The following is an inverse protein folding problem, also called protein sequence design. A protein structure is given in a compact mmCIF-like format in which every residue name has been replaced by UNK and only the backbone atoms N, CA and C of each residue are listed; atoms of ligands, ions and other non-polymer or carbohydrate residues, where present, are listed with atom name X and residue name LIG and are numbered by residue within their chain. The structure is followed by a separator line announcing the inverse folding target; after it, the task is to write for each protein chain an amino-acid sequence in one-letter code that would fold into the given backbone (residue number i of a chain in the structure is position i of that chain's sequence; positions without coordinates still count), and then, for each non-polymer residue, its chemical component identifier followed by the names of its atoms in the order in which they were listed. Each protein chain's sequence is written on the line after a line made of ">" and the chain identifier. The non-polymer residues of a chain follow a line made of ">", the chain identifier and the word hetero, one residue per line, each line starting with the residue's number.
data_IF_195043127723
#
_entry.id   IF_195043127723
#
_cell.length_a   1.000
_cell.length_b   1.000
_cell.length_c   1.000
_cell.angle_alpha   90.00
_cell.angle_beta   90.00
_cell.angle_gamma   90.00
#
_symmetry.space_group_name_H-M   'P 1'
#
loop_
_entity.id
_entity.type
_entity.pdbx_description
1 polymer ?
#
# COMPACT_ATOMS: atom_id res chain seq x y z
N UNK A 1 -6.05 -21.46 -2.91
CA UNK A 1 -5.40 -22.08 -4.67
C UNK A 1 -4.19 -22.06 -4.97
N UNK A 2 -3.97 -23.07 -4.90
CA UNK A 2 -1.95 -22.34 -5.39
C UNK A 2 -2.00 -22.14 -7.26
N UNK A 3 -1.84 -21.45 -7.60
CA UNK A 3 -1.52 -21.07 -8.75
C UNK A 3 -0.24 -20.47 -9.58
N UNK A 4 0.37 -21.77 -10.43
CA UNK A 4 2.05 -20.82 -11.17
C UNK A 4 1.77 -20.14 -11.86
N UNK A 5 1.99 -18.63 -11.95
CA UNK A 5 1.84 -17.69 -12.64
C UNK A 5 3.41 -17.59 -13.60
N UNK A 6 3.22 -17.17 -14.81
CA UNK A 6 4.56 -17.13 -16.00
C UNK A 6 4.46 -15.73 -16.92
N UNK A 7 3.07 -15.40 -16.81
CA UNK A 7 3.10 -14.29 -17.81
C UNK A 7 3.51 -12.81 -17.08
N UNK A 8 4.01 -12.54 -16.11
CA UNK A 8 5.31 -11.48 -16.17
C UNK A 8 6.42 -12.35 -16.55
N UNK A 9 6.84 -11.11 -17.75
CA UNK A 9 8.55 -11.30 -18.49
C UNK A 9 9.69 -11.53 -17.20
N UNK A 10 10.31 -12.89 -17.15
CA UNK A 10 11.56 -12.51 -16.00
C UNK A 10 10.90 -13.86 -14.94
N UNK A 11 9.42 -13.70 -14.67
CA UNK A 11 9.13 -14.14 -13.47
C UNK A 11 8.63 -15.40 -13.47
N UNK A 12 8.77 -16.37 -12.52
CA UNK A 12 7.82 -17.48 -12.10
C UNK A 12 7.26 -17.51 -10.65
N UNK A 13 5.91 -16.75 -10.22
CA UNK A 13 5.52 -16.79 -9.16
C UNK A 13 4.53 -17.83 -8.98
N UNK A 14 4.65 -18.08 -7.53
CA UNK A 14 3.54 -19.31 -6.56
C UNK A 14 2.54 -18.43 -6.09
N UNK A 15 1.14 -18.01 -6.66
CA UNK A 15 0.16 -17.70 -5.98
C UNK A 15 -0.67 -18.10 -5.31
N UNK A 16 -1.29 -17.85 -4.16
CA UNK A 16 -1.77 -18.46 -3.32
C UNK A 16 -3.02 -17.32 -3.14
N UNK A 17 -3.90 -17.16 -4.07
CA UNK A 17 -4.96 -16.90 -3.56
C UNK A 17 -6.04 -17.17 -2.39
N UNK A 18 -6.17 -18.23 -1.88
CA UNK A 18 -7.05 -18.80 -0.75
C UNK A 18 -8.55 -18.26 -1.32
N UNK A 19 -8.82 -18.52 -2.38
CA UNK A 19 -10.10 -18.15 -2.79
C UNK A 19 -10.61 -16.73 -3.67
N UNK A 20 -9.61 -16.05 -3.63
CA UNK A 20 -9.86 -14.77 -3.93
C UNK A 20 -9.34 -14.38 -5.02
N UNK A 21 -9.92 -13.64 -6.01
CA UNK A 21 -9.96 -13.20 -7.56
C UNK A 21 -8.53 -12.31 -7.40
N UNK A 22 -7.31 -12.97 -8.23
CA UNK A 22 -6.50 -11.73 -8.07
C UNK A 22 -6.76 -11.22 -9.69
N UNK A 23 -6.43 -10.18 -10.00
CA UNK A 23 -6.59 -9.68 -11.26
C UNK A 23 -5.33 -8.35 -11.48
N UNK A 24 -4.32 -8.83 -12.30
CA UNK A 24 -3.24 -8.32 -12.65
C UNK A 24 -3.47 -7.08 -14.15
N UNK A 25 -2.80 -5.84 -13.38
CA UNK A 25 -2.61 -4.61 -14.69
C UNK A 25 -2.26 -4.38 -15.51
N UNK A 26 -2.59 -4.69 -16.65
CA UNK A 26 -1.94 -4.75 -17.60
C UNK A 26 -1.84 -3.92 -18.81
N UNK A 27 -1.81 -2.63 -17.61
CA UNK A 27 -2.05 -1.26 -18.26
C UNK A 27 -2.95 -0.03 -19.36
N UNK A 28 -2.85 0.39 -20.21
CA UNK A 28 -3.89 0.85 -21.10
C UNK A 28 -3.67 0.93 -22.86
N UNK A 29 -2.41 0.34 -22.86
CA UNK A 29 -1.62 -0.06 -24.49
C UNK A 29 -2.70 -0.91 -24.91
N UNK A 30 -3.59 -1.62 -26.04
CA UNK A 30 -4.38 -2.11 -25.94
C UNK A 30 -3.68 -3.25 -27.13
N UNK A 31 -2.55 -2.73 -27.39
CA UNK A 31 -1.18 -3.85 -28.44
C UNK A 31 -0.59 -4.41 -27.48
N UNK A 32 -1.14 -4.91 -26.24
CA UNK A 32 -0.40 -5.45 -25.03
C UNK A 32 -1.59 -6.81 -24.47
N UNK A 33 -3.05 -6.42 -25.19
CA UNK A 33 -4.33 -6.78 -24.52
C UNK A 33 -4.43 -8.75 -24.80
N UNK A 34 -4.64 -9.60 -24.23
CA UNK A 34 -5.03 -11.07 -24.55
C UNK A 34 -3.16 -11.99 -25.24
N UNK A 35 -2.50 -11.01 -25.00
CA UNK A 35 -1.23 -11.56 -25.53
C UNK A 35 -0.55 -12.56 -24.84
N UNK A 36 -0.74 -13.49 -23.97
CA UNK A 36 -0.50 -13.72 -22.86
C UNK A 36 0.31 -13.44 -21.65
N UNK A 37 0.92 -11.83 -21.94
CA UNK A 37 1.52 -11.25 -21.18
C UNK A 37 1.34 -10.52 -20.23
N UNK A 38 1.51 -9.43 -18.97
CA UNK A 38 1.12 -8.90 -17.96
C UNK A 38 2.32 -8.16 -18.51
N UNK A 39 1.77 -6.70 -19.19
CA UNK A 39 2.65 -5.54 -19.33
C UNK A 39 2.84 -4.77 -18.09
N UNK A 40 1.81 -4.54 -16.98
CA UNK A 40 1.99 -3.28 -16.76
C UNK A 40 1.59 -1.77 -17.10
N UNK A 41 2.28 -0.69 -16.84
CA UNK A 41 2.57 1.09 -16.71
C UNK A 41 1.32 1.67 -16.83
N UNK A 42 1.08 2.46 -17.62
CA UNK A 42 0.18 3.92 -17.29
C UNK A 42 -1.18 3.16 -17.63
N UNK A 43 -2.20 3.59 -17.00
CA UNK A 43 -3.47 3.73 -17.56
C UNK A 43 -4.94 4.38 -16.65
N UNK A 44 -6.03 4.13 -17.21
CA UNK A 44 -7.16 4.48 -16.44
C UNK A 44 -7.74 3.29 -15.56
N UNK A 45 -7.99 3.35 -14.30
CA UNK A 45 -8.83 1.95 -13.00
C UNK A 45 -9.78 2.81 -13.10
N UNK A 46 -10.88 2.13 -13.79
CA UNK A 46 -12.66 1.63 -13.95
C UNK A 46 -13.09 0.85 -13.13
N UNK A 47 -14.16 1.37 -12.35
CA UNK A 47 -15.35 0.38 -12.07
C UNK A 47 -16.12 0.10 -13.07
N UNK A 48 -16.21 -1.66 -13.54
CA UNK A 48 -17.00 -2.01 -14.83
C UNK A 48 -16.82 -1.57 -15.99
N UNK A 49 -17.19 -2.53 -17.09
CA UNK A 49 -17.30 -3.34 -18.19
C UNK A 49 -16.44 -2.59 -19.28
N UNK A 50 -16.00 -1.58 -19.53
CA UNK A 50 -15.41 -1.05 -20.84
C UNK A 50 -13.88 -0.57 -20.46
N UNK A 51 -13.25 -1.23 -19.34
CA UNK A 51 -11.85 -1.05 -19.90
C UNK A 51 -11.55 -2.46 -19.51
N UNK A 52 -10.63 -2.87 -20.66
CA UNK A 52 -9.82 -4.03 -20.82
C UNK A 52 -8.20 -3.90 -20.13
N UNK A 53 -7.99 -3.16 -19.08
CA UNK A 53 -7.13 -2.59 -18.53
C UNK A 53 -6.57 -3.98 -17.56
N UNK A 54 -7.13 -5.00 -17.16
CA UNK A 54 -6.88 -5.84 -16.30
C UNK A 54 -6.67 -7.03 -16.69
N UNK A 55 -6.21 -8.26 -16.66
CA UNK A 55 -6.23 -9.42 -16.99
C UNK A 55 -6.35 -10.96 -15.84
N UNK A 56 -6.30 -11.60 -15.84
CA UNK A 56 -6.10 -12.90 -15.32
C UNK A 56 -4.74 -13.36 -15.07
N UNK A 57 -4.51 -14.25 -14.14
CA UNK A 57 -2.90 -15.06 -14.17
C UNK A 57 -2.35 -15.18 -15.28
N UNK A 58 -2.85 -15.76 -16.02
CA UNK A 58 -2.16 -15.97 -17.76
C UNK A 58 -1.99 -14.77 -18.78
N UNK A 59 -2.75 -13.97 -18.52
CA UNK A 59 -2.14 -13.05 -19.71
C UNK A 59 -3.14 -12.73 -20.77
N UNK A 60 -4.36 -13.86 -20.78
CA UNK A 60 -4.86 -14.29 -22.07
C UNK A 60 -6.10 -12.99 -22.47
N UNK A 61 -6.88 -13.11 -21.29
CA UNK A 61 -7.87 -12.60 -21.49
C UNK A 61 -7.72 -10.66 -20.67
N UNK A 62 -8.03 -9.73 -20.91
CA UNK A 62 -8.20 -8.46 -20.90
C UNK A 62 -9.36 -8.51 -20.32
N UNK A 63 -10.11 -7.70 -19.71
CA UNK A 63 -11.89 -7.26 -18.86
C UNK A 63 -11.18 -6.61 -17.74
N UNK A 64 -12.71 -5.36 -17.56
CA UNK A 64 -12.80 -4.69 -16.30
C UNK A 64 -12.38 -5.20 -14.84
N UNK A 65 -12.02 -4.49 -14.41
CA UNK A 65 -12.00 -4.74 -12.78
C UNK A 65 -12.93 -5.48 -12.13
N UNK A 66 -12.66 -6.46 -11.23
CA UNK A 66 -13.53 -7.04 -10.39
C UNK A 66 -13.42 -6.80 -9.18
N UNK A 67 -14.79 -6.19 -9.02
CA UNK A 67 -14.84 -5.61 -7.71
C UNK A 67 -14.67 -6.32 -6.32
N UNK A 68 -14.12 -5.64 -5.06
CA UNK A 68 -13.66 -6.33 -4.06
C UNK A 68 -12.46 -7.56 -4.75
N UNK A 69 -11.88 -7.42 -5.70
CA UNK A 69 -10.87 -8.03 -6.01
C UNK A 69 -9.33 -7.78 -5.79
N UNK A 70 -8.60 -8.29 -5.84
CA UNK A 70 -6.89 -8.09 -4.95
C UNK A 70 -6.25 -7.64 -6.49
N UNK A 71 -5.77 -6.58 -6.42
CA UNK A 71 -5.15 -5.86 -7.47
C UNK A 71 -4.08 -6.03 -7.49
N UNK A 72 -3.33 -6.73 -8.26
CA UNK A 72 -1.83 -6.56 -8.60
C UNK A 72 -1.28 -6.23 -9.78
N UNK A 73 0.40 -5.10 -9.39
CA UNK A 73 0.51 -4.25 -9.85
C UNK A 73 1.98 -4.76 -10.21
N UNK A 74 2.41 -5.32 -11.81
CA UNK A 74 3.48 -6.47 -11.96
C UNK A 74 3.88 -5.34 -13.45
N UNK A 75 5.14 -6.22 -13.92
CA UNK A 75 5.32 -5.48 -15.06
C UNK A 75 6.01 -4.03 -15.23
N UNK A 76 5.87 -3.40 -16.33
CA UNK A 76 6.34 -2.14 -15.85
C UNK A 76 5.78 -1.27 -15.14
N UNK A 77 6.35 -0.55 -14.29
CA UNK A 77 5.32 0.68 -13.33
C UNK A 77 5.05 1.91 -14.13
N UNK A 78 4.05 2.64 -13.45
CA UNK A 78 3.49 3.69 -13.99
C UNK A 78 2.27 4.25 -13.03
N UNK A 79 1.71 5.17 -13.69
CA UNK A 79 0.59 5.75 -13.05
C UNK A 79 -0.71 5.47 -13.31
N UNK A 80 -1.62 4.88 -12.49
CA UNK A 80 -2.75 4.47 -12.29
C UNK A 80 -3.88 5.50 -11.98
N UNK A 81 -4.70 5.96 -12.92
CA UNK A 81 -5.56 7.03 -12.57
C UNK A 81 -6.96 6.50 -12.16
N UNK A 82 -7.45 6.27 -10.52
CA UNK A 82 -8.53 5.34 -10.54
C UNK A 82 -9.81 6.82 -11.36
N UNK A 83 -10.71 6.37 -11.92
CA UNK A 83 -11.73 7.34 -12.43
C UNK A 83 -13.14 6.61 -12.16
N UNK A 84 -13.68 7.21 -11.40
CA UNK A 84 -15.31 6.65 -10.98
C UNK A 84 -16.34 7.26 -11.81
N UNK A 85 -16.27 7.68 -12.88
CA UNK A 85 -17.21 8.57 -13.90
C UNK A 85 -18.17 9.46 -12.47
N UNK A 86 -17.65 10.15 -11.86
CA UNK A 86 -18.61 10.81 -11.14
C UNK A 86 -19.49 10.13 -10.04
N UNK A 87 -18.67 9.28 -9.78
CA UNK A 87 -19.45 9.38 -8.43
C UNK A 87 -20.69 7.53 -8.70
N UNK A 88 -20.59 7.06 -9.83
CA UNK A 88 -21.47 6.01 -10.43
C UNK A 88 -21.48 4.58 -9.84
N UNK A 89 -20.20 4.16 -10.10
CA UNK A 89 -19.44 3.09 -9.72
C UNK A 89 -18.20 3.50 -8.91
N UNK A 90 -18.16 3.06 -7.34
CA UNK A 90 -16.63 3.32 -7.02
C UNK A 90 -15.89 1.80 -6.78
N UNK A 91 -14.62 2.27 -7.33
CA UNK A 91 -13.89 1.21 -7.20
C UNK A 91 -13.99 0.59 -5.82
N UNK A 92 -14.33 -0.47 -5.57
CA UNK A 92 -14.01 -1.28 -4.82
C UNK A 92 -12.76 -2.48 -4.37
N UNK A 93 -11.82 -2.63 -3.71
CA UNK A 93 -10.61 -2.81 -3.11
C UNK A 93 -10.95 -4.36 -2.37
N UNK A 94 -10.16 -5.00 -2.45
CA UNK A 94 -10.16 -6.29 -1.45
C UNK A 94 -8.95 -6.53 -1.05
N UNK A 95 -7.81 -6.20 -1.92
CA UNK A 95 -6.45 -6.16 -1.23
C UNK A 95 -5.79 -5.45 -2.37
N UNK A 96 -4.03 -5.23 -2.67
CA UNK A 96 -3.65 -4.83 -3.45
C UNK A 96 -1.77 -5.48 -3.14
N UNK A 97 -1.36 -5.76 -4.34
CA UNK A 97 -0.06 -5.92 -4.42
C UNK A 97 0.58 -5.37 -5.47
N UNK A 98 1.99 -4.58 -4.84
CA UNK A 98 2.52 -4.18 -5.74
C UNK A 98 4.11 -4.62 -5.87
N UNK A 99 4.34 -5.75 -6.64
CA UNK A 99 5.04 -6.57 -7.01
C UNK A 99 5.95 -5.98 -7.97
N UNK A 100 6.57 -4.82 -8.38
CA UNK A 100 7.81 -4.14 -8.80
C UNK A 100 7.33 -2.67 -8.56
N UNK A 101 8.86 -2.01 -7.91
CA UNK A 101 9.20 -0.79 -7.62
C UNK A 101 8.41 0.76 -8.34
N UNK A 102 8.01 1.75 -8.11
CA UNK A 102 7.32 2.97 -8.79
C UNK A 102 6.05 2.83 -9.14
N UNK A 103 5.09 2.18 -9.09
CA UNK A 103 3.70 2.15 -9.22
C UNK A 103 3.00 3.56 -8.40
N UNK A 104 2.24 4.58 -8.77
CA UNK A 104 1.55 5.65 -8.20
C UNK A 104 0.11 5.66 -8.52
N UNK A 105 -0.79 5.47 -7.48
CA UNK A 105 -2.05 5.54 -7.92
C UNK A 105 -2.70 6.37 -7.58
N UNK A 106 -3.13 7.66 -8.22
CA UNK A 106 -4.28 8.73 -8.21
C UNK A 106 -5.32 9.06 -8.65
N UNK A 107 -5.93 9.97 -8.63
CA UNK A 107 -7.34 10.23 -9.07
C UNK A 107 -8.19 10.61 -7.90
N UNK A 108 -9.65 9.45 -8.39
CA UNK A 108 -10.87 9.50 -7.44
C UNK A 108 -10.44 8.06 -6.09
N UNK A 109 -11.47 8.38 -5.02
CA UNK A 109 -11.41 7.58 -4.07
C UNK A 109 -11.51 6.33 -4.21
N UNK A 110 -10.49 5.07 -3.89
CA UNK A 110 -10.77 3.72 -3.41
C UNK A 110 -11.87 3.50 -2.46
N UNK A 111 -12.60 2.39 -2.52
CA UNK A 111 -13.65 2.31 -1.50
C UNK A 111 -13.00 0.41 -1.06
N UNK A 112 -12.65 0.98 0.39
CA UNK A 112 -12.22 -0.81 1.34
C UNK A 112 -13.32 -0.86 2.50
N UNK A 113 -13.89 -2.15 1.93
CA UNK A 113 -14.96 -2.93 2.60
C UNK A 113 -15.16 -3.79 3.96
N UNK A 114 -13.29 -5.06 3.20
CA UNK A 114 -13.45 -6.02 4.23
C UNK A 114 -12.55 -5.54 5.72
N UNK A 115 -13.18 -6.37 6.85
CA UNK A 115 -12.12 -5.44 8.00
C UNK A 115 -10.86 -5.53 7.81
N UNK A 116 -10.17 -6.27 7.13
CA UNK A 116 -8.58 -5.94 6.42
C UNK A 116 -8.50 -6.14 4.99
N UNK A 117 -7.92 -4.98 4.55
CA UNK A 117 -7.98 -5.21 3.40
C UNK A 117 -6.35 -4.67 3.23
N UNK A 118 -5.30 -5.77 2.79
CA UNK A 118 -3.56 -5.85 2.86
C UNK A 118 -3.17 -5.43 1.53
N UNK A 119 -2.46 -4.65 1.72
CA UNK A 119 -1.49 -4.24 0.50
C UNK A 119 -0.27 -4.20 0.82
N UNK A 120 0.24 -5.06 -0.04
CA UNK A 120 1.57 -5.74 -0.16
C UNK A 120 2.39 -4.59 -1.23
N UNK A 121 3.96 -4.41 -0.94
CA UNK A 121 5.19 -3.70 -1.55
C UNK A 121 5.77 -4.43 -1.35
N UNK A 122 6.08 -5.20 -2.43
CA UNK A 122 6.99 -6.50 -2.62
C UNK A 122 6.35 -7.91 -3.59
N UNK A 123 7.59 -8.62 -3.67
CA UNK A 123 7.25 -9.50 -4.89
C UNK A 123 7.73 -11.32 -3.54
N UNK A 124 7.75 -10.79 -2.20
CA UNK A 124 7.73 -11.60 -0.82
C UNK A 124 9.59 -11.99 -0.58
N UNK A 125 10.16 -11.27 -1.57
CA UNK A 125 11.68 -11.58 -2.20
C UNK A 125 12.22 -10.48 -0.89
N UNK A 126 13.77 -10.31 -0.24
CA UNK A 126 14.61 -9.47 0.61
C UNK A 126 14.97 -8.35 -0.57
N UNK A 127 14.58 -8.27 -1.76
CA UNK A 127 14.81 -7.04 -2.82
C UNK A 127 13.77 -6.26 -2.23
N UNK A 128 12.50 -6.96 -2.24
CA UNK A 128 11.35 -5.88 -1.57
C UNK A 128 11.58 -4.55 -0.74
N UNK A 129 12.37 -4.56 0.18
CA UNK A 129 12.89 -3.61 0.95
C UNK A 129 13.18 -2.44 0.18
N UNK A 130 13.87 -2.26 -1.15
CA UNK A 130 13.83 -1.27 -1.75
C UNK A 130 12.92 -0.63 -2.87
N UNK A 131 11.96 -1.73 -2.60
CA UNK A 131 10.37 -1.21 -3.24
C UNK A 131 9.68 -0.06 -2.86
N UNK A 132 8.79 0.83 -3.39
CA UNK A 132 7.44 1.91 -3.24
C UNK A 132 7.14 1.30 -3.83
N UNK A 133 5.76 2.01 -3.66
CA UNK A 133 3.96 2.14 -3.96
C UNK A 133 4.18 3.51 -3.36
N UNK A 134 3.01 4.35 -4.12
CA UNK A 134 2.46 5.40 -3.74
C UNK A 134 0.56 4.66 -3.83
N UNK A 135 0.19 5.31 -2.77
CA UNK A 135 -1.17 5.71 -3.01
C UNK A 135 -1.54 7.06 -2.74
N UNK A 136 -1.74 7.79 -3.82
CA UNK A 136 -1.62 9.54 -3.61
C UNK A 136 -3.51 9.72 -3.63
N UNK A 137 -4.42 8.52 -4.47
CA UNK A 137 -5.73 8.55 -4.42
C UNK A 137 -6.49 8.21 -2.84
N UNK A 138 -7.42 9.25 -2.60
CA UNK A 138 -8.15 9.06 -0.87
C UNK A 138 -8.83 7.50 -1.38
N UNK A 139 -8.66 6.85 0.21
CA UNK A 139 -9.24 5.46 0.60
C UNK A 139 -10.24 5.93 1.57
N UNK A 140 -11.29 5.10 1.16
CA UNK A 140 -12.57 5.53 2.44
C UNK A 140 -13.71 4.26 2.46
N UNK A 141 -13.98 3.79 2.88
CA UNK A 141 -15.15 2.70 3.66
C UNK A 141 -15.48 2.46 4.58
N UNK A 142 -15.64 1.00 4.77
CA UNK A 142 -15.70 0.61 6.46
C UNK A 142 -14.37 -0.04 6.72
N UNK A 143 -13.88 -0.60 5.85
CA UNK A 143 -12.57 -1.72 6.22
C UNK A 143 -11.33 -1.16 6.83
N UNK A 144 -10.32 -1.58 7.29
CA UNK A 144 -9.05 -1.63 7.73
C UNK A 144 -8.21 -1.87 6.44
N UNK A 145 -7.05 -1.20 6.90
CA UNK A 145 -6.22 -1.24 6.14
C UNK A 145 -4.44 -1.99 6.59
N UNK A 146 -4.59 -2.71 6.05
CA UNK A 146 -3.03 -3.51 6.60
C UNK A 146 -1.86 -3.46 5.61
N UNK A 147 -0.55 -2.94 6.06
CA UNK A 147 0.35 -2.83 5.18
C UNK A 147 0.75 -4.06 5.53
N UNK A 148 1.39 -4.48 4.46
CA UNK A 148 2.42 -5.98 4.91
C UNK A 148 3.41 -6.41 3.74
N UNK A 149 4.28 -7.08 3.42
CA UNK A 149 5.42 -7.13 2.99
C UNK A 149 6.83 -6.17 3.36
N UNK A 150 7.94 -6.38 2.52
CA UNK A 150 9.10 -6.03 2.58
C UNK A 150 9.52 -4.40 2.28
N UNK A 151 8.29 -3.47 1.31
CA UNK A 151 8.53 -2.44 0.64
C UNK A 151 7.89 -1.08 1.58
N UNK A 152 8.29 -0.32 0.82
CA UNK A 152 7.93 1.40 1.02
C UNK A 152 6.19 1.19 0.90
N UNK A 153 4.84 1.46 1.53
CA UNK A 153 3.78 1.87 1.06
C UNK A 153 3.98 3.40 1.50
N UNK A 154 3.35 4.64 0.57
CA UNK A 154 3.34 5.82 0.73
C UNK A 154 1.69 6.15 0.39
N UNK A 155 1.37 6.63 1.70
CA UNK A 155 -0.08 6.84 1.39
C UNK A 155 -0.05 8.68 1.70
N UNK A 156 -0.63 9.22 0.34
CA UNK A 156 -0.46 10.52 0.16
C UNK A 156 -2.30 11.46 -0.04
N UNK A 157 -3.31 10.08 0.11
CA UNK A 157 -4.89 10.49 0.04
C UNK A 157 -5.11 11.15 1.41
N UNK A 158 -5.86 11.99 1.70
CA UNK A 158 -7.24 12.02 2.68
C UNK A 158 -8.02 10.71 3.39
N UNK A 159 -7.48 9.82 3.64
CA UNK A 159 -8.21 8.69 4.27
C UNK A 159 -9.25 8.88 4.97
N UNK A 160 -9.92 8.13 4.57
CA UNK A 160 -11.52 8.31 5.58
C UNK A 160 -11.86 6.70 6.07
N UNK A 161 -11.24 5.48 5.96
CA UNK A 161 -11.49 4.26 5.88
C UNK A 161 -11.57 4.15 7.21
N UNK A 162 -13.08 3.12 8.09
CA UNK A 162 -12.90 3.48 9.64
C UNK A 162 -12.48 1.89 10.09
N UNK A 163 -12.09 1.33 9.68
CA UNK A 163 -11.47 -0.10 10.76
C UNK A 163 -10.06 0.15 10.75
N UNK A 164 -9.63 1.47 10.80
CA UNK A 164 -8.01 1.25 11.38
C UNK A 164 -7.07 0.97 10.17
N UNK A 165 -5.71 1.03 10.80
CA UNK A 165 -4.44 0.63 10.02
C UNK A 165 -3.79 -0.03 10.99
N UNK A 166 -2.67 -1.43 10.76
CA UNK A 166 -1.80 -1.77 10.95
C UNK A 166 -1.02 -2.28 9.70
N UNK A 167 0.67 -2.14 10.52
CA UNK A 167 1.65 -2.22 9.78
C UNK A 167 2.38 -3.39 10.51
N UNK A 168 2.35 -4.78 9.20
CA UNK A 168 2.54 -5.81 9.88
C UNK A 168 4.41 -5.67 9.03
N UNK A 169 4.64 -5.49 8.04
CA UNK A 169 6.05 -5.58 7.27
C UNK A 169 6.58 -4.19 6.62
N UNK A 170 7.63 -3.74 6.37
CA UNK A 170 8.67 -2.79 5.82
C UNK A 170 8.18 -1.78 6.46
N UNK A 171 7.68 -0.62 5.26
CA UNK A 171 7.27 0.57 6.26
C UNK A 171 6.31 1.00 5.75
N UNK A 172 5.25 2.08 6.26
CA UNK A 172 4.07 2.47 5.76
C UNK A 172 4.70 3.97 5.99
N UNK A 173 4.57 5.13 4.79
CA UNK A 173 5.05 6.18 5.32
C UNK A 173 4.06 7.26 4.76
N UNK A 174 3.88 8.46 5.89
CA UNK A 174 2.67 9.15 5.59
C UNK A 174 3.41 10.32 5.59
N UNK A 175 2.41 11.84 5.58
CA UNK A 175 3.11 13.26 5.45
C UNK A 175 1.91 13.69 6.98
N UNK A 176 0.19 12.86 7.30
CA UNK A 176 -0.34 14.36 7.99
C UNK A 176 -0.88 12.73 8.60
N UNK A 177 -1.84 13.07 9.65
CA UNK A 177 -2.41 11.99 10.56
C UNK A 177 -4.26 11.38 10.03
N UNK A 178 -4.16 12.36 8.86
CA UNK A 178 -5.30 12.27 7.66
C UNK A 178 -4.89 10.80 6.96
N UNK A 179 -3.83 10.82 6.54
CA UNK A 179 -3.46 9.69 5.62
C UNK A 179 -3.55 8.02 6.58
N UNK A 180 -3.78 8.06 7.27
CA UNK A 180 -4.02 6.90 8.47
C UNK A 180 -5.39 6.61 8.76
N UNK A 181 -6.34 7.01 7.53
CA UNK A 181 -7.93 6.72 8.13
C UNK A 181 -8.54 7.56 8.78
N UNK A 182 -9.67 7.49 8.88
CA UNK A 182 -10.75 8.26 9.53
C UNK A 182 -10.29 8.59 11.16
N UNK A 183 -10.35 9.76 11.74
CA UNK A 183 -10.17 10.57 12.77
C UNK A 183 -10.57 9.18 13.87
N UNK A 184 -9.56 9.59 15.24
CA UNK A 184 -9.63 8.74 16.60
C UNK A 184 -9.09 6.92 15.59
N UNK A 185 -9.31 6.76 14.52
CA UNK A 185 -9.25 5.21 14.23
C UNK A 185 -7.89 4.43 14.97
N UNK A 186 -7.77 3.14 15.63
CA UNK A 186 -6.23 2.57 15.78
C UNK A 186 -5.54 2.46 14.72
N UNK A 187 -4.13 2.76 15.38
CA UNK A 187 -3.03 2.44 14.44
C UNK A 187 -1.94 0.93 14.95
N UNK A 188 -1.72 0.17 14.16
CA UNK A 188 -1.33 -0.99 15.38
C UNK A 188 -0.15 -0.87 14.61
N UNK A 189 1.13 -1.23 14.98
CA UNK A 189 3.04 -1.77 14.61
C UNK A 189 2.69 -2.99 15.01
N UNK A 190 2.91 -4.21 14.25
CA UNK A 190 3.08 -5.39 14.40
C UNK A 190 4.29 -6.34 13.43
N UNK A 191 5.31 -5.52 13.59
CA UNK A 191 6.52 -5.91 12.46
C UNK A 191 6.80 -5.06 11.90
N UNK A 192 6.18 -3.51 11.15
CA UNK A 192 6.25 -3.01 10.42
C UNK A 192 7.10 -1.44 11.05
N UNK A 193 7.31 -1.03 9.80
CA UNK A 193 7.59 0.69 10.47
C UNK A 193 6.98 2.06 9.88
N UNK A 194 6.35 2.77 10.85
CA UNK A 194 5.74 3.86 10.55
C UNK A 194 6.81 5.02 10.47
N UNK A 195 6.81 5.65 8.94
CA UNK A 195 7.71 6.57 8.20
C UNK A 195 7.14 8.42 8.63
N UNK A 196 7.03 8.78 8.97
CA UNK A 196 6.70 10.36 8.80
C UNK A 196 7.58 11.32 8.28
N UNK A 197 7.16 11.28 6.75
CA UNK A 197 7.85 12.53 6.40
C UNK A 197 8.44 13.96 6.75
N UNK A 198 9.30 14.16 6.14
CA UNK A 198 9.93 15.83 6.51
C UNK A 198 8.58 16.79 6.40
N UNK A 199 8.77 18.19 7.08
CA UNK A 199 7.61 18.97 7.12
C UNK A 199 6.21 18.50 7.18
N UNK A 200 5.91 17.42 8.22
CA UNK A 200 4.62 16.69 7.84
C UNK A 200 3.97 17.56 8.69
N UNK A 201 2.47 17.75 8.62
CA UNK A 201 1.84 18.56 9.63
C UNK A 201 1.83 17.86 10.72
N UNK A 202 1.24 17.99 11.90
CA UNK A 202 0.97 18.05 13.82
C UNK A 202 0.71 16.63 13.74
N UNK A 203 1.37 15.79 13.91
CA UNK A 203 0.46 14.36 14.49
C UNK A 203 -0.35 14.47 15.05
N UNK A 204 -1.46 14.39 15.54
CA UNK A 204 -2.52 13.88 16.51
C UNK A 204 -2.44 13.35 17.30
N UNK A 205 -2.54 13.38 18.35
CA UNK A 205 -2.14 12.59 19.71
C UNK A 205 -3.47 11.55 19.90
N UNK A 206 -4.76 11.38 19.32
CA UNK A 206 -5.64 11.30 19.29
C UNK A 206 -5.42 9.75 19.19
N UNK A 207 -4.82 9.26 17.98
CA UNK A 207 -5.01 7.59 17.71
C UNK A 207 -4.32 6.91 19.19
N UNK A 208 -5.28 5.80 19.39
CA UNK A 208 -4.85 4.75 19.83
C UNK A 208 -3.57 4.13 19.31
N UNK A 209 -1.92 3.87 19.47
CA UNK A 209 -1.27 2.95 18.83
C UNK A 209 -1.44 2.04 19.59
N UNK A 210 -1.06 0.59 19.49
CA UNK A 210 -1.11 -0.69 19.92
C UNK A 210 0.17 -1.25 19.14
N UNK A 211 0.98 -1.61 20.10
CA UNK A 211 1.99 -3.03 19.56
C UNK A 211 1.57 -4.27 19.52
N UNK A 212 1.37 -5.20 18.34
CA UNK A 212 1.45 -6.29 18.30
C UNK A 212 3.00 -6.98 18.93
N UNK A 213 3.00 -9.01 18.82
CA UNK A 213 3.44 -9.70 19.49
C UNK A 213 5.01 -9.42 18.50
N UNK A 214 4.83 -9.25 17.02
CA UNK A 214 6.25 -8.35 16.17
C UNK A 214 6.87 -7.32 16.22
N UNK A 215 6.48 -6.39 17.80
CA UNK A 215 6.78 -5.15 17.31
C UNK A 215 6.38 -3.63 16.50
N UNK A 216 7.33 -2.94 16.47
CA UNK A 216 7.12 -1.74 15.72
C UNK A 216 8.20 -0.38 15.95
N UNK A 217 8.25 -0.18 14.78
CA UNK A 217 9.68 1.13 15.07
C UNK A 217 8.58 2.08 14.40
N UNK A 218 8.93 3.23 15.13
CA UNK A 218 8.55 4.83 14.56
C UNK A 218 9.70 5.81 14.32
N UNK A 219 9.74 5.76 13.11
CA UNK A 219 10.33 7.04 12.31
C UNK A 219 9.77 8.12 12.34
N UNK A 220 10.26 9.53 13.13
CA UNK A 220 9.41 10.67 13.71
C UNK A 220 11.08 11.37 13.06
N UNK A 221 10.89 12.09 11.47
CA UNK A 221 12.11 13.06 11.36
C UNK A 221 11.31 14.52 11.74
N UNK A 222 12.08 14.80 13.76
CA UNK A 222 12.20 15.67 13.77
C UNK A 222 11.37 16.49 15.06
N UNK A 223 10.08 15.84 15.35
CA UNK A 223 9.25 16.01 16.42
C UNK A 223 8.89 14.79 17.27
N UNK A 224 8.68 14.79 18.60
CA UNK A 224 8.45 13.89 19.83
C UNK A 224 6.70 13.25 19.45
N UNK A 225 6.79 12.39 19.14
CA UNK A 225 5.19 11.95 19.25
C UNK A 225 4.71 11.65 21.00
N UNK A 226 4.34 13.10 21.44
CA UNK A 226 4.04 12.34 23.06
C UNK A 226 3.47 11.27 23.05
N UNK A 227 3.61 10.12 23.23
CA UNK A 227 2.92 8.96 23.41
C UNK A 227 2.78 8.81 25.50
N UNK A 228 1.67 8.84 25.94
CA UNK A 228 1.38 8.69 27.11
C UNK A 228 1.80 7.28 27.47
N UNK A 229 2.70 6.83 27.88
CA UNK A 229 2.75 5.31 28.37
C UNK A 229 4.15 4.55 28.08
N UNK A 230 4.97 4.67 28.97
CA UNK A 230 6.62 4.45 29.28
C UNK A 230 7.19 3.83 28.24
N UNK A 231 7.88 4.02 27.47
CA UNK A 231 9.19 3.25 27.59
C UNK A 231 10.09 4.41 26.67
N UNK A 232 11.17 4.67 27.22
CA UNK A 232 12.28 5.42 26.61
C UNK A 232 12.94 4.77 25.69
N UNK A 233 13.02 5.46 24.29
CA UNK A 233 14.10 5.08 23.58
C UNK A 233 15.61 5.79 23.43
N UNK A 234 16.40 4.82 23.73
CA UNK A 234 18.03 4.91 23.84
C UNK A 234 18.33 5.88 22.51
N UNK A 235 18.41 6.83 22.72
CA UNK A 235 19.28 8.19 21.97
C UNK A 235 20.85 7.55 22.06
N UNK A 236 21.37 7.20 21.29
CA UNK A 236 22.66 6.69 21.67
C UNK A 236 23.54 7.65 20.64
N UNK A 237 23.17 8.85 20.37
CA UNK A 237 23.68 9.56 19.60
C UNK A 237 25.40 10.59 20.36
N UNK A 238 26.50 9.88 21.10
CA UNK A 238 27.20 10.37 21.55
C UNK A 238 28.36 10.88 20.94
N UNK A 239 28.84 12.65 20.96
CA UNK A 239 29.60 13.40 20.88
C UNK A 239 30.34 13.62 21.93
N UNK A 240 31.66 12.77 22.85
CA UNK A 240 32.07 13.03 23.59
C UNK A 240 33.36 13.93 23.05
N UNK A 241 33.00 15.47 23.50
CA UNK A 241 34.14 16.62 23.38
C UNK A 241 34.68 16.50 25.01
N UNK A 242 36.05 15.77 25.23
CA UNK A 242 36.25 16.05 26.43
C UNK A 242 36.93 17.72 26.26
N UNK A 243 37.03 18.44 27.03
CA UNK A 243 38.29 19.24 27.42
C UNK A 243 38.61 19.41 28.79
N UNK A 244 39.85 19.05 28.83
CA UNK A 244 40.78 19.16 29.77
C UNK A 244 41.53 20.72 30.38
N UNK A 245 40.98 21.15 30.94
CA UNK A 245 41.63 21.85 31.93
C UNK A 245 42.49 22.01 32.96
N UNK A 246 43.30 22.40 32.91
CA UNK A 246 44.75 22.63 34.12
C UNK A 246 43.90 23.21 35.16
#
# INVERSE_FOLDING_TARGET
>A
NLQVQTAVANQVNLVNSEGVTLTLWDGADPANFNDGKVAGGSGTWRAGGSSSSWTGIDGKLNGGWQQDGVAVFSGQAGTVTVDTQVGANPVRLGGAQFAVNGYTINGDALTITAPQTVVRVGDGTAASAGMSANIAAAIGGTGGLVKDDGGTLILGGNNSYAGGTTVKGGILQISADNNLGAFGKGLALDGGTLRIATGSAPFFASRALALGAGGGTSNVHGRDVGGNGGDRAHDRGGDHHESRQR
#
